data_IF_957582045008
#
_entry.id   IF_957582045008
#
_cell.length_a   1.000
_cell.length_b   1.000
_cell.length_c   1.000
_cell.angle_alpha   90.00
_cell.angle_beta   90.00
_cell.angle_gamma   90.00
#
_symmetry.space_group_name_H-M   'P 1'
#
loop_
_entity.id
_entity.type
_entity.pdbx_description
1 polymer ?
#
# COMPACT_ATOMS: atom_id res chain seq x y z
N UNK A 1 20.51 9.24 7.51
CA UNK A 1 19.12 8.71 7.40
C UNK A 1 18.36 9.65 6.69
N UNK A 2 17.55 8.70 6.12
CA UNK A 2 16.04 9.39 5.47
C UNK A 2 15.26 9.63 6.58
N UNK A 3 14.46 10.49 6.98
CA UNK A 3 13.10 11.27 7.88
C UNK A 3 12.13 9.64 7.80
N UNK A 4 12.21 9.14 8.96
CA UNK A 4 10.81 8.57 9.26
C UNK A 4 9.35 9.31 9.43
N UNK A 5 9.15 9.18 8.52
CA UNK A 5 7.66 8.97 8.05
C UNK A 5 6.28 8.44 8.52
N UNK A 6 6.36 7.28 8.97
CA UNK A 6 5.47 6.37 9.67
C UNK A 6 6.39 5.85 10.85
N UNK A 7 5.58 5.99 12.09
CA UNK A 7 6.52 5.25 13.25
C UNK A 7 5.28 4.54 14.06
N UNK A 8 5.46 3.45 14.16
CA UNK A 8 4.27 2.58 15.20
C UNK A 8 5.14 2.07 15.97
N UNK A 9 4.62 2.52 17.43
CA UNK A 9 5.06 1.93 18.29
C UNK A 9 4.40 0.57 19.34
N UNK A 10 4.44 -0.35 19.55
CA UNK A 10 3.98 -1.13 20.75
C UNK A 10 2.50 -1.36 20.51
N UNK A 11 1.90 -2.02 18.97
CA UNK A 11 0.33 -1.61 18.70
C UNK A 11 0.04 -3.02 18.62
N UNK A 12 -1.30 -2.99 19.99
CA UNK A 12 -2.01 -4.30 20.33
C UNK A 12 -3.09 -4.22 19.52
N UNK A 13 -3.81 -4.57 18.62
CA UNK A 13 -5.04 -5.02 18.34
C UNK A 13 -5.74 -5.96 18.75
N UNK A 14 -7.08 -5.83 18.77
CA UNK A 14 -8.05 -7.40 19.16
C UNK A 14 -9.39 -7.01 17.79
N UNK A 15 -10.02 -7.87 17.63
CA UNK A 15 -11.30 -7.92 17.27
C UNK A 15 -11.79 -8.92 17.86
N UNK A 16 -12.80 -8.30 18.19
CA UNK A 16 -13.46 -8.77 19.20
C UNK A 16 -12.88 -9.55 20.45
N UNK A 17 -12.84 -10.49 20.78
CA UNK A 17 -11.77 -11.49 21.45
C UNK A 17 -10.64 -12.34 21.25
N UNK A 18 -10.26 -12.16 19.50
CA UNK A 18 -9.34 -12.54 19.07
C UNK A 18 -8.01 -11.56 18.97
N UNK A 19 -7.14 -11.74 19.43
CA UNK A 19 -5.62 -10.84 19.58
C UNK A 19 -4.80 -11.14 18.42
N UNK A 20 -5.21 -10.13 17.42
CA UNK A 20 -4.29 -9.65 16.13
C UNK A 20 -3.31 -9.63 16.37
N UNK A 21 -2.34 -8.32 17.21
CA UNK A 21 -1.59 -7.94 17.25
C UNK A 21 -1.08 -7.71 18.48
N UNK A 22 0.31 -8.54 19.09
CA UNK A 22 0.83 -8.02 20.43
C UNK A 22 1.80 -7.54 20.36
N UNK A 23 2.03 -6.32 20.75
CA UNK A 23 3.38 -4.86 20.34
C UNK A 23 3.99 -5.18 19.38
N UNK A 24 3.67 -4.81 18.12
CA UNK A 24 4.00 -4.11 16.46
C UNK A 24 4.58 -3.15 16.67
N UNK A 25 5.85 -3.32 16.82
CA UNK A 25 6.99 -1.69 16.65
C UNK A 25 7.57 -1.96 15.49
N UNK A 26 7.12 -0.29 14.05
CA UNK A 26 8.46 -0.81 13.33
C UNK A 26 8.35 0.90 12.79
N UNK A 27 8.82 1.40 11.70
CA UNK A 27 9.67 2.26 10.99
C UNK A 27 9.56 2.42 9.37
N UNK A 28 9.17 3.62 8.88
CA UNK A 28 8.91 3.74 7.75
C UNK A 28 9.71 4.84 7.33
N UNK A 29 10.32 5.22 6.85
CA UNK A 29 11.36 6.60 6.10
C UNK A 29 10.92 6.71 4.68
N UNK A 30 10.74 8.17 4.70
CA UNK A 30 10.91 8.60 3.17
C UNK A 30 11.44 8.18 2.17
N UNK A 31 10.48 8.27 0.77
CA UNK A 31 10.91 7.78 -0.11
C UNK A 31 11.62 5.81 -0.32
N UNK A 32 10.94 5.60 0.38
CA UNK A 32 11.05 3.60 0.31
C UNK A 32 9.75 3.30 0.16
N UNK A 33 10.28 1.51 -0.36
CA UNK A 33 8.99 0.88 -0.33
C UNK A 33 9.37 -0.35 0.33
N UNK A 34 8.18 0.01 1.41
CA UNK A 34 7.95 -0.92 2.75
C UNK A 34 7.16 -1.99 2.61
N UNK A 35 7.23 -3.22 2.81
CA UNK A 35 6.63 -4.28 2.85
C UNK A 35 6.32 -5.14 4.21
N UNK A 36 4.68 -5.14 4.43
CA UNK A 36 4.64 -6.02 5.18
C UNK A 36 4.24 -7.30 4.93
N UNK A 37 5.40 -8.54 5.05
CA UNK A 37 5.35 -10.03 4.76
C UNK A 37 4.77 -10.53 5.97
N UNK A 38 4.39 -11.80 5.45
CA UNK A 38 3.21 -12.90 6.23
C UNK A 38 2.41 -13.25 5.62
N UNK A 39 2.58 -14.76 6.58
CA UNK A 39 1.23 -15.98 6.18
C UNK A 39 -0.21 -15.09 6.10
N UNK A 40 -1.28 -15.67 5.64
CA UNK A 40 -2.48 -15.21 5.63
C UNK A 40 -2.96 -15.47 6.88
N UNK A 41 -3.58 -14.16 7.71
CA UNK A 41 -4.11 -14.59 9.25
C UNK A 41 -3.26 -13.37 9.60
N UNK A 42 -1.71 -12.78 9.83
CA UNK A 42 -1.49 -13.05 10.35
C UNK A 42 -1.28 -11.32 10.88
N UNK A 43 -2.40 -10.65 10.32
CA UNK A 43 -2.61 -9.02 10.64
C UNK A 43 -2.38 -8.18 9.78
N UNK A 44 -1.48 -8.18 8.75
CA UNK A 44 -1.19 -7.70 7.93
C UNK A 44 -2.07 -6.16 7.60
N UNK A 45 -2.87 -6.96 6.65
CA UNK A 45 -4.12 -5.82 5.88
C UNK A 45 -4.83 -5.19 7.40
N UNK A 46 -5.06 -5.84 8.69
CA UNK A 46 -5.22 -4.62 9.81
C UNK A 46 -4.61 -4.10 10.48
N UNK A 47 -3.00 -4.14 10.26
CA UNK A 47 -2.19 -3.18 10.84
C UNK A 47 -2.22 -2.09 9.50
N UNK A 48 -2.08 -2.49 8.21
CA UNK A 48 -2.51 -1.75 6.90
C UNK A 48 -3.79 -0.44 7.71
N UNK A 49 -4.86 -1.31 7.59
CA UNK A 49 -5.94 -0.68 7.92
C UNK A 49 -5.76 1.00 9.13
N UNK A 50 -5.23 0.10 10.01
CA UNK A 50 -4.90 1.40 11.10
C UNK A 50 -3.97 2.23 11.39
N UNK A 51 -3.04 2.34 10.11
CA UNK A 51 -2.06 3.22 9.31
C UNK A 51 -2.84 4.15 8.56
N UNK A 52 -3.92 3.71 8.16
CA UNK A 52 -4.89 4.21 7.30
C UNK A 52 -6.20 5.16 7.73
N UNK A 53 -5.77 4.70 9.12
CA UNK A 53 -7.28 5.22 10.21
C UNK A 53 -8.55 4.75 9.89
N UNK A 54 -8.97 3.31 9.56
CA UNK A 54 -10.08 2.57 9.19
C UNK A 54 -9.98 1.69 10.06
N UNK A 55 -9.19 1.29 11.07
CA UNK A 55 -9.38 0.39 12.44
C UNK A 55 -8.41 1.02 13.50
N UNK A 56 -8.84 1.30 14.83
CA UNK A 56 -8.13 1.72 15.54
C UNK A 56 -7.80 0.63 16.95
N UNK A 57 -6.41 1.00 17.04
CA UNK A 57 -5.45 -0.12 18.17
C UNK A 57 -6.02 -0.10 19.37
N UNK A 58 -6.09 -1.06 20.09
CA UNK A 58 -6.64 -1.27 21.47
C UNK A 58 -5.43 -0.34 22.33
N UNK A 59 -4.01 -0.69 21.82
CA UNK A 59 -3.03 0.41 22.32
C UNK A 59 -1.95 0.15 22.00
N UNK A 60 -0.99 1.36 21.83
CA UNK A 60 0.34 1.31 20.87
C UNK A 60 0.14 3.18 20.67
N UNK A 61 0.91 3.58 19.75
CA UNK A 61 0.94 4.69 19.16
C UNK A 61 1.25 4.95 17.58
N UNK A 62 0.24 5.45 16.51
CA UNK A 62 0.96 5.53 15.29
C UNK A 62 1.16 7.32 15.01
N UNK A 63 2.03 7.28 14.42
CA UNK A 63 2.73 9.05 13.97
C UNK A 63 2.99 8.76 12.98
N UNK A 64 1.89 9.61 11.94
CA UNK A 64 2.29 10.04 9.99
C UNK A 64 2.49 11.17 10.08
N UNK A 65 3.50 11.62 9.30
CA UNK A 65 5.00 12.81 9.77
C UNK A 65 4.45 13.29 11.05
N UNK A 66 4.71 12.74 11.91
CA UNK A 66 5.15 13.21 13.07
C UNK A 66 4.07 13.45 13.92
N UNK A 67 3.03 13.63 13.57
CA UNK A 67 1.23 13.28 14.13
C UNK A 67 0.92 12.30 14.61
N UNK A 68 0.40 11.96 16.17
CA UNK A 68 0.17 11.03 16.59
C UNK A 68 -1.89 10.50 16.09
N UNK A 69 -1.96 9.88 15.26
CA UNK A 69 -3.24 9.97 14.60
C UNK A 69 -4.24 9.50 15.45
N UNK A 70 -4.11 9.05 17.01
CA UNK A 70 -4.94 9.43 18.12
C UNK A 70 -5.42 10.47 18.40
N UNK A 71 -4.60 11.19 18.17
CA UNK A 71 -4.61 12.83 18.87
C UNK A 71 -5.50 13.64 18.08
N UNK A 72 -5.59 13.49 16.65
CA UNK A 72 -6.06 14.16 15.98
C UNK A 72 -7.55 14.84 15.62
N UNK A 73 -7.87 15.87 15.72
CA UNK A 73 -9.23 16.64 15.76
C UNK A 73 -9.75 15.72 13.91
N UNK A 74 -11.29 15.61 13.73
CA UNK A 74 -11.81 15.47 12.51
C UNK A 74 -11.23 16.25 11.45
N UNK A 75 -11.23 17.12 11.71
CA UNK A 75 -10.59 18.57 10.80
C UNK A 75 -8.83 17.99 10.25
N UNK A 76 -8.22 17.61 11.15
CA UNK A 76 -6.87 17.47 11.10
C UNK A 76 -6.60 15.86 10.62
N UNK A 77 -7.34 15.30 11.01
CA UNK A 77 -7.10 13.66 10.08
C UNK A 77 -8.10 13.92 9.29
N UNK A 78 -8.84 14.58 8.70
CA UNK A 78 -8.82 15.18 6.79
C UNK A 78 -7.96 15.63 6.38
N UNK A 79 -7.29 16.54 6.60
CA UNK A 79 -6.14 16.83 6.13
C UNK A 79 -5.13 16.29 5.94
N UNK A 80 -5.04 15.22 7.16
CA UNK A 80 -4.07 14.17 6.90
C UNK A 80 -3.92 13.26 5.83
N UNK A 81 -5.42 12.91 5.98
CA UNK A 81 -5.68 11.59 4.51
C UNK A 81 -5.49 12.47 3.00
N UNK A 82 -5.30 13.32 3.02
CA UNK A 82 -5.15 13.82 1.43
C UNK A 82 -3.71 13.82 1.52
N UNK A 83 -2.92 13.67 2.32
CA UNK A 83 -1.38 13.01 2.30
C UNK A 83 -1.27 11.86 1.89
N UNK A 84 -2.67 10.90 1.36
CA UNK A 84 -2.20 9.58 0.87
C UNK A 84 -3.00 8.65 -0.01
N UNK A 85 -2.67 7.93 -0.74
CA UNK A 85 -3.64 7.39 -1.51
C UNK A 85 -3.41 5.99 -1.33
N UNK A 86 -4.85 5.06 -1.40
CA UNK A 86 -5.04 3.46 -0.86
C UNK A 86 -5.48 2.84 -2.04
N UNK A 87 -5.31 1.71 -2.49
CA UNK A 87 -4.77 0.92 -3.14
C UNK A 87 -5.70 -0.40 -2.85
N UNK A 88 -6.59 -0.63 -2.07
CA UNK A 88 -7.20 -2.05 -1.96
C UNK A 88 -6.80 -3.01 -2.74
N UNK A 89 -7.09 -4.51 -2.31
CA UNK A 89 -7.04 -5.69 -2.78
C UNK A 89 -7.70 -5.97 -4.30
N UNK A 90 -9.04 -5.52 -4.00
CA UNK A 90 -10.02 -5.63 -5.39
C UNK A 90 -10.04 -4.50 -6.18
N UNK A 91 -9.29 -3.19 -5.96
CA UNK A 91 -9.24 -1.71 -6.79
C UNK A 91 -9.98 -0.99 -5.87
N UNK A 92 -11.45 -1.56 -5.40
CA UNK A 92 -12.36 -0.70 -4.45
C UNK A 92 -13.27 0.55 -5.62
N UNK A 93 -12.83 0.22 -7.17
CA UNK A 93 -13.82 1.21 -7.84
C UNK A 93 -14.83 1.42 -7.74
N UNK A 94 -15.43 2.45 -7.89
CA UNK A 94 -17.06 2.07 -8.28
C UNK A 94 -18.03 2.33 -9.25
N UNK A 95 -18.20 0.87 -9.25
CA UNK A 95 -19.06 -0.09 -10.63
C UNK A 95 -19.99 0.40 -11.50
N UNK A 96 -20.79 2.04 -11.09
CA UNK A 96 -21.15 2.59 -11.44
C UNK A 96 -20.52 3.94 -11.91
N UNK A 97 -19.59 3.81 -11.76
CA UNK A 97 -18.85 5.32 -12.71
C UNK A 97 -17.67 4.82 -13.62
N UNK A 98 -17.30 5.48 -14.83
CA UNK A 98 -16.01 4.96 -15.47
C UNK A 98 -14.83 5.39 -15.01
N UNK A 99 -13.68 4.67 -15.40
CA UNK A 99 -12.25 4.89 -14.96
C UNK A 99 -12.16 6.44 -14.30
N UNK A 100 -12.94 7.56 -15.30
CA UNK A 100 -12.24 8.77 -15.40
C UNK A 100 -13.42 9.26 -14.45
N UNK A 101 -14.44 9.00 -14.28
CA UNK A 101 -15.47 9.67 -12.94
C UNK A 101 -14.69 8.94 -11.59
N UNK A 102 -14.48 7.74 -11.29
CA UNK A 102 -13.59 7.27 -10.40
C UNK A 102 -12.64 8.40 -9.51
N UNK A 103 -11.82 8.69 -10.90
CA UNK A 103 -10.28 9.84 -10.54
C UNK A 103 -11.22 11.23 -10.23
N UNK A 104 -12.00 11.31 -11.13
CA UNK A 104 -12.87 12.93 -10.96
C UNK A 104 -13.19 12.93 -9.72
N UNK A 105 -13.92 12.65 -9.01
CA UNK A 105 -14.93 11.94 -7.62
C UNK A 105 -14.00 12.89 -6.73
N UNK A 106 -12.62 12.63 -6.64
CA UNK A 106 -11.39 12.96 -5.30
C UNK A 106 -11.44 14.39 -6.05
N UNK A 107 -10.75 14.73 -6.78
CA UNK A 107 -11.00 16.65 -7.40
C UNK A 107 -11.88 16.94 -7.02
N UNK A 108 -13.06 16.31 -6.82
CA UNK A 108 -14.57 17.22 -6.69
C UNK A 108 -14.97 17.12 -5.50
N UNK A 109 -14.47 16.35 -4.59
CA UNK A 109 -14.56 15.99 -3.20
C UNK A 109 -14.02 17.02 -2.30
N UNK A 110 -12.35 17.17 -2.95
CA UNK A 110 -11.44 18.01 -2.40
C UNK A 110 -10.46 19.23 -2.64
N UNK A 111 -11.02 19.61 -3.53
CA UNK A 111 -10.85 20.70 -4.56
C UNK A 111 -11.86 21.32 -5.20
N UNK A 112 -11.54 22.82 -5.41
CA UNK A 112 -12.08 23.91 -6.23
C UNK A 112 -12.01 23.96 -7.73
N UNK A 113 -11.41 22.85 -8.33
CA UNK A 113 -10.83 23.16 -9.50
C UNK A 113 -11.59 22.99 -10.31
N UNK A 114 -11.70 23.78 -11.53
CA UNK A 114 -12.99 24.05 -12.48
C UNK A 114 -12.61 22.62 -13.58
N UNK A 115 -13.74 21.90 -14.31
CA UNK A 115 -13.60 21.08 -14.79
C UNK A 115 -13.15 20.93 -15.55
N UNK A 116 -12.68 21.43 -16.71
CA UNK A 116 -11.62 21.92 -17.68
C UNK A 116 -10.21 21.29 -16.89
N UNK A 117 -10.10 21.59 -16.20
CA UNK A 117 -8.39 21.35 -15.51
C UNK A 117 -8.36 19.90 -15.13
N UNK A 118 -9.67 19.47 -14.35
CA UNK A 118 -9.92 18.42 -13.71
C UNK A 118 -9.64 17.30 -15.09
N UNK A 119 -10.27 17.48 -15.93
CA UNK A 119 -10.72 16.47 -16.88
C UNK A 119 -8.58 16.46 -17.87
N UNK A 120 -7.74 17.35 -17.47
CA UNK A 120 -6.60 17.25 -18.39
C UNK A 120 -5.41 16.35 -16.75
N UNK A 121 -6.28 16.42 -15.62
CA UNK A 121 -5.66 15.72 -14.50
C UNK A 121 -5.86 14.46 -15.15
N UNK A 122 -6.93 13.94 -15.10
CA UNK A 122 -7.45 12.57 -14.93
C UNK A 122 -7.11 12.46 -16.06
N UNK A 123 -6.93 13.02 -17.51
CA UNK A 123 -6.08 11.95 -18.36
C UNK A 123 -4.70 12.21 -17.86
N UNK A 124 -3.81 13.02 -17.38
CA UNK A 124 -2.32 12.89 -17.03
C UNK A 124 -2.09 11.33 -16.23
N UNK A 125 -3.61 11.46 -14.90
CA UNK A 125 -3.49 10.13 -14.25
C UNK A 125 -3.19 8.95 -14.68
N UNK A 126 -4.05 8.79 -15.72
CA UNK A 126 -4.43 7.52 -16.31
C UNK A 126 -2.71 7.26 -17.51
N UNK A 127 -2.38 8.47 -18.17
CA UNK A 127 -1.05 8.09 -19.38
C UNK A 127 0.12 7.61 -17.91
N UNK A 128 0.12 8.47 -16.58
CA UNK A 128 1.00 7.89 -15.84
C UNK A 128 1.46 6.63 -14.86
N UNK A 129 -0.33 5.85 -15.07
CA UNK A 129 -0.05 4.58 -14.79
C UNK A 129 -0.09 3.26 -16.02
N UNK A 130 0.16 3.95 -17.50
CA UNK A 130 0.40 3.26 -18.46
C UNK A 130 -0.83 2.67 -18.79
N UNK A 131 -1.86 3.04 -18.67
CA UNK A 131 -3.63 2.74 -19.23
C UNK A 131 -3.71 3.36 -20.49
N UNK A 132 -4.10 2.93 -21.71
CA UNK A 132 -4.50 3.55 -23.09
C UNK A 132 -6.06 5.07 -22.72
N UNK A 133 -5.39 5.85 -23.01
CA UNK A 133 -6.34 7.32 -22.88
C UNK A 133 -8.13 7.08 -22.83
N UNK A 134 -8.27 5.80 -24.34
CA UNK A 134 -9.55 5.25 -24.13
C UNK A 134 -10.40 4.91 -22.69
N UNK A 135 -9.59 4.31 -21.70
CA UNK A 135 -9.69 3.62 -20.74
C UNK A 135 -10.38 4.57 -19.73
N UNK A 136 -10.25 6.08 -20.17
CA UNK A 136 -11.39 6.94 -19.39
C UNK A 136 -12.53 6.89 -19.42
N UNK A 137 -13.34 6.44 -20.42
CA UNK A 137 -14.86 5.77 -20.81
C UNK A 137 -15.39 4.73 -20.37
N UNK A 138 -14.41 3.79 -19.94
CA UNK A 138 -14.94 2.84 -19.38
C UNK A 138 -15.23 2.57 -18.19
N UNK A 139 -16.06 1.29 -17.86
CA UNK A 139 -16.20 0.97 -16.64
C UNK A 139 -15.55 -0.24 -15.80
N UNK A 140 -15.20 -0.29 -14.82
CA UNK A 140 -14.68 -1.23 -14.22
C UNK A 140 -14.95 -2.68 -14.39
N UNK A 141 -16.01 -3.43 -15.05
CA UNK A 141 -16.66 -4.34 -15.19
C UNK A 141 -15.90 -4.87 -16.82
N UNK A 142 -15.66 -3.46 -17.60
CA UNK A 142 -14.98 -3.55 -19.13
C UNK A 142 -13.79 -4.10 -18.53
N UNK A 143 -12.84 -3.37 -17.87
CA UNK A 143 -11.32 -3.87 -17.79
C UNK A 143 -11.05 -5.05 -17.40
N UNK A 144 -9.29 -5.40 -17.77
CA UNK A 144 -8.73 -6.74 -17.52
C UNK A 144 -8.69 -6.46 -15.87
N UNK A 145 -8.12 -7.49 -15.41
CA UNK A 145 -7.53 -7.36 -14.18
C UNK A 145 -6.06 -6.56 -13.53
N UNK A 146 -5.53 -6.34 -14.45
CA UNK A 146 -4.32 -5.46 -14.31
C UNK A 146 -5.01 -4.22 -14.62
N UNK A 147 -5.75 -3.89 -15.95
CA UNK A 147 -5.97 -2.70 -16.03
C UNK A 147 -6.97 -1.95 -14.70
N UNK A 148 -8.01 -3.01 -14.10
CA UNK A 148 -8.43 -2.84 -12.41
C UNK A 148 -7.54 -2.33 -11.58
N UNK A 149 -6.48 -2.78 -11.57
CA UNK A 149 -5.12 -2.30 -10.67
C UNK A 149 -4.85 -1.31 -10.78
N UNK A 150 -4.26 -0.77 -12.19
CA UNK A 150 -4.07 0.75 -12.34
C UNK A 150 -5.02 1.84 -13.04
N UNK A 151 -6.06 1.43 -12.79
CA UNK A 151 -6.99 2.19 -12.82
C UNK A 151 -7.29 2.89 -11.46
N UNK A 152 -7.46 1.49 -10.23
CA UNK A 152 -7.53 2.14 -8.94
C UNK A 152 -6.11 2.95 -8.29
N UNK A 153 -5.02 2.48 -8.93
CA UNK A 153 -3.71 3.53 -8.50
C UNK A 153 -3.74 4.40 -8.93
N UNK A 154 -4.25 5.07 -10.21
CA UNK A 154 -4.18 6.51 -10.76
C UNK A 154 -5.27 7.18 -10.06
N UNK A 155 -6.77 6.66 -9.37
CA UNK A 155 -7.76 7.33 -8.54
C UNK A 155 -6.58 7.21 -7.04
N UNK A 156 -5.76 6.72 -6.65
CA UNK A 156 -5.07 6.61 -5.14
C UNK A 156 -4.07 7.91 -5.73
N UNK A 157 -3.75 7.84 -6.78
CA UNK A 157 -2.46 9.30 -7.32
C UNK A 157 -3.69 10.45 -7.61
N UNK A 158 -4.45 10.89 -7.50
CA UNK A 158 -5.31 11.74 -7.87
C UNK A 158 -4.60 12.98 -7.36
N UNK A 159 -4.93 13.24 -6.18
CA UNK A 159 -4.16 14.01 -5.04
C UNK A 159 -2.96 14.22 -4.87
N UNK A 160 -2.46 13.71 -5.41
CA UNK A 160 -0.75 14.12 -5.61
C UNK A 160 -0.23 13.32 -4.11
N UNK A 161 -0.39 12.37 -3.70
CA UNK A 161 0.00 11.79 -2.04
C UNK A 161 1.66 11.61 -1.86
N UNK A 162 1.67 11.86 -0.65
CA UNK A 162 3.29 11.73 -0.52
C UNK A 162 3.18 10.37 -0.36
N UNK A 163 2.56 9.82 0.15
CA UNK A 163 1.67 7.64 0.96
C UNK A 163 1.39 7.57 -0.06
N UNK A 164 1.85 6.21 -0.23
CA UNK A 164 0.73 5.36 -1.05
C UNK A 164 0.93 4.00 -0.44
N UNK A 165 -0.28 2.99 -0.19
CA UNK A 165 -1.17 2.25 0.90
C UNK A 165 -1.52 1.31 -0.12
N UNK A 166 -0.96 0.40 -0.40
CA UNK A 166 -1.43 -1.03 -1.43
C UNK A 166 -1.39 -2.28 -0.45
N UNK A 167 -2.77 -2.80 -0.50
CA UNK A 167 -2.92 -3.99 0.05
C UNK A 167 -2.71 -4.95 -1.00
N UNK A 168 -2.35 -5.79 -1.35
CA UNK A 168 -2.09 -6.75 -2.13
C UNK A 168 -2.59 -6.51 -3.26
N UNK A 169 -1.21 -5.46 -3.92
CA UNK A 169 -1.82 -4.72 -5.33
C UNK A 169 -1.61 -5.94 -7.00
N UNK A 170 -0.57 -6.75 -6.59
CA UNK A 170 -0.29 -8.30 -7.54
C UNK A 170 -1.13 -9.09 -7.63
N UNK A 171 -2.25 -9.38 -6.25
CA UNK A 171 -2.92 -10.37 -6.36
C UNK A 171 -3.77 -10.69 -7.38
N UNK A 172 -3.92 -11.61 -7.74
CA UNK A 172 -4.99 -12.41 -9.26
C UNK A 172 -4.26 -11.77 -10.54
N UNK A 173 -3.22 -11.23 -10.37
CA UNK A 173 -2.63 -11.25 -11.71
C UNK A 173 -1.68 -12.37 -11.59
N UNK A 174 -1.51 -12.21 -13.31
CA UNK A 174 -0.28 -13.32 -14.00
C UNK A 174 1.24 -12.99 -13.78
N UNK A 175 2.40 -13.96 -13.47
CA UNK A 175 3.49 -13.25 -13.30
C UNK A 175 3.89 -11.79 -14.15
N UNK A 176 4.05 -12.03 -15.47
CA UNK A 176 4.20 -10.70 -16.49
C UNK A 176 3.69 -9.27 -15.45
N UNK A 177 2.50 -9.63 -15.39
CA UNK A 177 1.51 -8.49 -15.33
C UNK A 177 2.04 -8.35 -13.93
N UNK A 178 2.13 -8.99 -12.43
CA UNK A 178 3.13 -8.63 -11.11
C UNK A 178 4.20 -8.40 -11.64
N UNK A 179 5.41 -8.29 -12.36
CA UNK A 179 6.13 -7.55 -12.98
C UNK A 179 6.58 -6.40 -12.94
N UNK A 180 5.37 -6.18 -13.98
CA UNK A 180 5.07 -4.78 -14.87
C UNK A 180 4.57 -3.87 -13.68
N UNK A 181 3.55 -4.18 -12.89
CA UNK A 181 2.68 -3.45 -11.72
C UNK A 181 3.97 -3.09 -11.19
N UNK A 182 4.88 -3.96 -10.26
CA UNK A 182 5.77 -3.76 -9.37
C UNK A 182 6.68 -2.42 -10.25
N UNK A 183 7.51 -2.47 -11.24
CA UNK A 183 8.42 -1.66 -12.02
C UNK A 183 7.67 -0.60 -11.90
N UNK A 184 6.10 -0.46 -12.21
CA UNK A 184 5.70 0.96 -12.50
C UNK A 184 5.20 1.29 -11.04
N UNK A 185 5.38 0.55 -10.01
CA UNK A 185 5.74 1.48 -8.50
C UNK A 185 6.81 1.79 -8.17
N UNK A 186 7.81 0.96 -8.26
CA UNK A 186 9.07 1.41 -8.62
C UNK A 186 9.46 3.21 -9.53
N UNK A 187 9.52 3.22 -10.61
CA UNK A 187 9.40 4.25 -11.50
C UNK A 187 8.75 5.37 -10.75
N UNK A 188 7.17 5.12 -10.30
CA UNK A 188 5.91 6.18 -9.50
C UNK A 188 6.82 6.93 -8.65
N UNK A 189 7.71 6.11 -7.70
CA UNK A 189 8.26 6.34 -6.36
C UNK A 189 9.58 6.84 -6.94
N UNK A 190 10.26 6.52 -7.51
CA UNK A 190 11.25 7.54 -8.01
C UNK A 190 10.98 9.05 -8.84
N UNK A 191 9.74 9.05 -10.06
CA UNK A 191 9.67 10.22 -10.47
C UNK A 191 8.79 10.86 -9.67
N UNK A 192 8.14 10.25 -8.04
CA UNK A 192 7.28 11.29 -7.25
C UNK A 192 7.35 11.69 -6.13
N UNK A 193 8.73 10.93 -5.60
CA UNK A 193 9.45 10.98 -4.28
C UNK A 193 8.47 10.02 -3.74
N UNK A 194 7.69 9.40 -3.91
CA UNK A 194 6.39 8.51 -2.84
C UNK A 194 6.96 7.89 -1.74
N UNK A 195 6.63 7.67 -0.53
CA UNK A 195 6.84 6.22 -0.14
C UNK A 195 5.85 5.78 -0.08
N UNK A 196 5.96 3.92 0.01
CA UNK A 196 5.15 3.28 -0.81
C UNK A 196 5.18 2.67 0.40
N UNK A 197 3.84 2.22 0.99
CA UNK A 197 4.13 0.87 1.85
C UNK A 197 2.78 -0.62 1.46
N UNK A 198 3.23 -1.17 1.35
CA UNK A 198 2.05 -2.55 0.67
C UNK A 198 2.21 -3.88 1.41
N UNK A 199 1.34 -4.35 1.86
CA UNK A 199 1.10 -5.78 2.30
C UNK A 199 1.51 -6.95 0.91
N UNK A 200 2.06 -7.60 1.25
CA UNK A 200 2.66 -8.76 0.19
C UNK A 200 2.47 -9.91 0.73
N UNK A 201 2.50 -11.23 -0.41
CA UNK A 201 3.10 -12.63 0.64
C UNK A 201 3.76 -12.95 -0.84
N UNK A 202 4.17 -12.44 -1.71
CA UNK A 202 4.99 -12.44 -2.95
C UNK A 202 6.45 -12.30 -2.39
N UNK A 203 6.93 -13.27 -2.72
CA UNK A 203 8.47 -13.22 -2.27
C UNK A 203 9.60 -12.38 -3.66
N UNK A 204 9.05 -12.69 -4.60
CA UNK A 204 9.34 -12.29 -6.41
C UNK A 204 9.31 -10.71 -5.99
N UNK A 205 8.24 -10.06 -5.37
CA UNK A 205 7.94 -8.02 -5.44
C UNK A 205 9.23 -8.11 -4.06
N UNK A 206 9.30 -9.00 -2.90
CA UNK A 206 10.84 -8.84 -1.85
C UNK A 206 11.55 -8.66 -2.30
N UNK A 207 12.24 -9.43 -3.24
CA UNK A 207 13.33 -9.80 -3.66
C UNK A 207 14.05 -8.25 -4.68
N UNK A 208 12.68 -7.87 -5.72
CA UNK A 208 13.21 -6.92 -6.73
C UNK A 208 12.70 -5.87 -6.20
N UNK A 209 11.54 -5.62 -5.48
CA UNK A 209 10.87 -4.53 -5.28
C UNK A 209 10.91 -3.43 -4.08
N UNK A 210 11.21 -3.97 -2.99
CA UNK A 210 11.18 -3.68 -1.76
C UNK A 210 12.22 -3.05 -1.30
N UNK A 211 12.59 -2.29 -0.48
CA UNK A 211 13.64 -1.65 -0.11
C UNK A 211 13.98 -2.31 1.30
N UNK A 212 13.46 -2.05 2.31
CA UNK A 212 13.04 -3.00 3.55
C UNK A 212 11.59 -3.53 4.03
N UNK A 213 11.12 -4.64 4.80
CA UNK A 213 9.94 -4.98 5.23
C UNK A 213 10.00 -5.41 6.59
N UNK A 214 8.63 -5.49 7.18
CA UNK A 214 8.66 -6.13 8.53
C UNK A 214 8.09 -7.59 8.01
N UNK A 215 8.36 -8.84 8.72
CA UNK A 215 8.16 -10.01 8.56
C UNK A 215 7.15 -10.49 9.78
N UNK A 216 5.61 -10.28 9.61
CA UNK A 216 4.78 -10.59 11.00
C UNK A 216 4.54 -12.29 10.91
N UNK A 217 4.55 -12.72 12.20
CA UNK A 217 4.38 -13.96 12.71
C UNK A 217 3.70 -14.17 13.98
N UNK A 218 3.37 -15.02 14.25
CA UNK A 218 2.82 -14.87 15.48
C UNK A 218 2.28 -13.98 16.57
N UNK A 219 1.53 -12.76 15.62
CA UNK A 219 1.32 -11.40 16.25
C UNK A 219 2.08 -10.61 16.40
N UNK A 220 3.56 -10.55 16.04
CA UNK A 220 4.12 -10.06 16.31
C UNK A 220 5.08 -9.77 14.94
N UNK A 221 6.14 -8.62 14.99
CA UNK A 221 7.17 -8.68 14.16
C UNK A 221 8.10 -9.07 14.26
N UNK A 222 8.42 -10.83 13.46
CA UNK A 222 9.13 -10.98 13.80
C UNK A 222 11.02 -10.89 13.00
N UNK A 223 10.79 -10.25 12.50
CA UNK A 223 12.11 -9.62 11.68
C UNK A 223 11.52 -8.31 11.12
N UNK A 224 12.96 -7.57 10.96
CA UNK A 224 12.68 -6.08 10.08
C UNK A 224 13.67 -5.68 9.54
N UNK A 225 13.75 -5.33 8.27
CA UNK A 225 15.15 -4.43 7.98
C UNK A 225 14.74 -4.65 6.73
N UNK A 226 16.44 -4.83 5.43
CA UNK A 226 17.05 -5.07 4.36
C UNK A 226 16.30 -6.60 4.39
N UNK A 227 16.38 -7.23 3.02
CA UNK A 227 16.69 -9.03 2.53
C UNK A 227 17.38 -9.20 3.66
N UNK A 228 18.87 -8.64 3.11
CA UNK A 228 20.30 -8.96 3.80
C UNK A 228 19.90 -9.03 4.86
N UNK A 229 19.91 -7.78 5.80
CA UNK A 229 19.27 -7.94 7.21
C UNK A 229 18.41 -9.25 8.00
N UNK A 230 17.19 -9.29 7.22
CA UNK A 230 16.36 -10.46 7.60
C UNK A 230 16.49 -11.19 7.71
N UNK A 231 17.55 -12.17 6.43
CA UNK A 231 18.07 -13.35 6.04
C UNK A 231 19.14 -13.46 7.17
N UNK A 232 20.00 -12.82 8.04
CA UNK A 232 20.82 -13.25 8.84
C UNK A 232 20.16 -13.52 9.99
N UNK A 233 18.76 -13.48 10.11
CA UNK A 233 18.28 -13.63 11.86
C UNK A 233 17.96 -15.22 11.60
N UNK A 234 18.55 -16.21 12.40
CA UNK A 234 18.32 -16.68 12.72
C UNK A 234 16.87 -17.44 13.56
N UNK A 235 15.93 -17.05 12.92
CA UNK A 235 14.61 -18.04 13.30
C UNK A 235 13.98 -18.57 11.96
N UNK A 236 13.09 -19.81 12.84
CA UNK A 236 12.07 -20.57 12.26
C UNK A 236 10.88 -19.86 11.60
N UNK A 237 10.70 -19.17 11.48
CA UNK A 237 9.76 -18.45 10.64
C UNK A 237 10.31 -18.10 9.09
N UNK A 238 11.45 -17.04 9.42
CA UNK A 238 12.57 -16.63 8.58
C UNK A 238 12.75 -17.52 7.52
N UNK A 239 13.59 -18.89 8.11
CA UNK A 239 13.54 -19.72 7.46
C UNK A 239 12.29 -20.17 6.42
N UNK A 240 11.40 -20.49 7.03
CA UNK A 240 10.17 -20.81 6.37
C UNK A 240 9.85 -20.81 5.51
N UNK A 241 9.79 -19.23 5.28
CA UNK A 241 9.86 -18.29 4.56
C UNK A 241 10.45 -17.87 3.12
N UNK A 242 11.95 -18.05 3.42
CA UNK A 242 12.74 -17.71 2.32
C UNK A 242 13.16 -19.01 1.66
N UNK A 243 12.97 -20.43 2.52
CA UNK A 243 13.90 -21.92 2.06
C UNK A 243 13.01 -22.33 1.23
N UNK A 244 11.17 -22.06 1.09
CA UNK A 244 10.08 -22.72 0.45
C UNK A 244 10.79 -22.58 -1.16
N UNK A 245 11.56 -20.99 -1.94
CA UNK A 245 12.04 -20.73 -2.52
C UNK A 245 13.46 -22.26 -3.04
N UNK A 246 13.83 -22.47 -2.47
CA UNK A 246 15.05 -23.45 -2.87
C UNK A 246 14.28 -24.71 -3.55
N UNK A 247 13.22 -25.51 -3.25
CA UNK A 247 12.71 -26.58 -3.33
C UNK A 247 11.25 -26.48 -4.20
N UNK A 248 11.32 -25.20 -5.24
CA UNK A 248 10.08 -24.74 -5.79
C UNK A 248 10.83 -24.62 -7.83
N UNK A 249 12.11 -24.46 -7.71
CA UNK A 249 12.79 -24.73 -8.98
C UNK A 249 13.16 -26.31 -9.39
N UNK A 250 13.15 -27.10 -8.57
CA UNK A 250 13.16 -28.66 -9.53
C UNK A 250 11.44 -29.05 -9.63
N UNK A 251 10.91 -28.93 -10.46
CA UNK A 251 9.63 -29.84 -11.14
C UNK A 251 9.62 -28.90 -12.43
#
# INVERSE_FOLDING_TARGET
>A
MKPIVIEARNIVTRLGENLIHDSISCTIRENEIYALLGGSGSGKSTFLREMIMLETPQSGSIHIFGKDIADLSLTEAQELRKQWGVLFQSGALYSSLTVGENITLLYKEYTDLPPALIHELVKLKIDLVGLPTHAIHLYPSQLSGGMIKRAALARALALDPKLLFLDEPTSGLDPLSSRQFDALIQQLRDLLGLTVVMVTHDLDTIHHTVDRFALLGEKRVIAQGTLKEVLAINHPIVDYFFQKESHGIQG
#
